data_IF_338492263536
#
_entry.id   IF_338492263536
#
_cell.length_a   1.000
_cell.length_b   1.000
_cell.length_c   1.000
_cell.angle_alpha   90.00
_cell.angle_beta   90.00
_cell.angle_gamma   90.00
#
_symmetry.space_group_name_H-M   'P 1'
#
loop_
_entity.id
_entity.type
_entity.pdbx_description
1 polymer ?
#
# COMPACT_ATOMS: atom_id res chain seq x y z
N UNK A 1 -10.39 16.59 -16.90
CA UNK A 1 -9.49 15.52 -15.98
C UNK A 1 -9.75 15.72 -14.51
N UNK A 2 -9.93 15.21 -13.80
CA UNK A 2 -9.53 14.83 -12.33
C UNK A 2 -9.17 13.82 -11.97
N UNK A 3 -8.05 13.67 -10.98
CA UNK A 3 -6.94 12.47 -9.88
C UNK A 3 -7.50 13.25 -9.02
N UNK A 4 -7.85 11.91 -7.85
CA UNK A 4 -7.31 11.79 -6.79
C UNK A 4 -6.16 11.36 -5.93
N UNK A 5 -6.10 11.25 -4.64
CA UNK A 5 -4.91 10.43 -3.84
C UNK A 5 -5.80 9.32 -3.15
N UNK A 6 -5.07 8.08 -3.88
CA UNK A 6 -5.83 6.87 -3.46
C UNK A 6 -4.69 6.30 -2.36
N UNK A 7 -4.87 6.32 -0.94
CA UNK A 7 -3.83 5.42 -0.31
C UNK A 7 -3.49 3.56 -0.06
N UNK A 8 -2.88 3.24 -0.46
CA UNK A 8 -3.21 2.06 -1.01
C UNK A 8 -2.80 1.16 0.21
N UNK A 9 -1.82 1.31 1.16
CA UNK A 9 -0.99 0.65 1.95
C UNK A 9 -1.38 0.78 3.08
N UNK A 10 -2.27 1.54 3.63
CA UNK A 10 -2.91 1.72 5.26
C UNK A 10 -4.18 2.55 4.97
N UNK A 11 -5.21 2.00 6.22
CA UNK A 11 -6.26 2.42 6.56
C UNK A 11 -6.49 3.61 7.90
N UNK A 12 -7.10 4.34 8.44
CA UNK A 12 -7.27 4.60 9.68
C UNK A 12 -7.48 3.71 10.71
N UNK A 13 -6.51 3.74 11.60
CA UNK A 13 -7.26 2.83 13.02
C UNK A 13 -8.81 2.90 13.18
N UNK A 14 -9.88 4.03 12.75
CA UNK A 14 -10.86 4.15 12.75
C UNK A 14 -11.74 3.48 12.02
N UNK A 15 -11.18 2.91 10.32
CA UNK A 15 -11.68 2.30 9.70
C UNK A 15 -12.85 0.55 9.85
N UNK A 16 -13.60 0.79 9.86
CA UNK A 16 -14.61 -0.28 9.84
C UNK A 16 -13.86 -2.02 10.14
N UNK A 17 -12.60 -2.00 9.04
CA UNK A 17 -11.93 -3.37 8.41
C UNK A 17 -11.17 -3.74 10.24
N UNK A 18 -10.03 -2.31 10.46
CA UNK A 18 -9.58 -2.26 11.36
C UNK A 18 -9.89 -2.87 13.19
N UNK A 19 -11.35 -1.99 13.19
CA UNK A 19 -12.12 -2.20 14.57
C UNK A 19 -13.03 -3.43 14.30
N UNK A 20 -13.21 -4.21 13.25
CA UNK A 20 -13.56 -5.59 13.10
C UNK A 20 -12.39 -6.42 13.54
N UNK A 21 -11.28 -6.11 12.99
CA UNK A 21 -9.60 -7.09 12.85
C UNK A 21 -9.61 -7.57 14.19
N UNK A 22 -9.23 -5.87 15.13
CA UNK A 22 -8.60 -5.88 16.38
C UNK A 22 -9.44 -6.73 17.37
N UNK A 23 -11.41 -6.90 17.38
CA UNK A 23 -12.34 -7.56 17.84
C UNK A 23 -12.85 -9.21 17.85
N UNK A 24 -12.45 -9.01 16.72
CA UNK A 24 -12.84 -10.88 16.28
C UNK A 24 -11.59 -11.35 14.95
N UNK A 25 -10.08 -12.20 16.05
CA UNK A 25 -9.26 -12.13 14.65
C UNK A 25 -9.71 -13.43 13.96
N UNK A 26 -10.64 -13.98 14.32
CA UNK A 26 -11.05 -15.32 13.57
C UNK A 26 -12.59 -14.66 12.29
N UNK A 27 -12.49 -13.78 12.51
CA UNK A 27 -13.57 -13.20 11.48
C UNK A 27 -12.89 -12.66 10.14
N UNK A 28 -13.89 -12.33 9.00
CA UNK A 28 -13.68 -12.07 7.79
C UNK A 28 -12.78 -10.90 8.05
N UNK A 29 -12.44 -10.46 8.88
CA UNK A 29 -11.03 -8.94 8.82
C UNK A 29 -10.33 -9.44 9.54
N UNK A 30 -9.92 -10.83 10.02
CA UNK A 30 -9.17 -10.89 10.91
C UNK A 30 -7.33 -10.93 10.79
N UNK A 31 -7.42 -10.77 9.67
CA UNK A 31 -6.06 -10.57 8.83
C UNK A 31 -6.53 -9.78 7.59
N UNK A 32 -6.90 -9.28 7.54
CA UNK A 32 -6.95 -7.44 6.74
C UNK A 32 -5.51 -6.72 7.25
N UNK A 33 -4.59 -7.30 7.98
CA UNK A 33 -3.98 -6.01 9.29
C UNK A 33 -2.80 -6.67 9.26
N UNK A 34 -1.45 -6.43 9.06
CA UNK A 34 -0.24 -7.33 9.79
C UNK A 34 -0.36 -7.22 11.24
N UNK A 35 -0.58 -8.01 11.87
CA UNK A 35 -0.30 -8.93 13.17
C UNK A 35 0.46 -9.77 13.42
N UNK A 36 0.96 -9.33 14.90
CA UNK A 36 2.07 -10.42 15.49
C UNK A 36 2.07 -10.56 16.84
N UNK A 37 2.38 -11.51 17.38
CA UNK A 37 2.68 -11.94 18.97
C UNK A 37 3.90 -11.01 19.61
N UNK A 38 4.50 -10.40 19.18
CA UNK A 38 5.51 -9.49 18.93
C UNK A 38 5.90 -8.49 18.41
N UNK A 39 7.33 -7.73 18.55
CA UNK A 39 7.24 -6.45 17.96
C UNK A 39 8.97 -6.41 17.24
N UNK A 40 9.16 -8.12 16.64
CA UNK A 40 10.50 -8.51 16.11
C UNK A 40 10.70 -8.69 14.87
N UNK A 41 9.58 -8.50 14.16
CA UNK A 41 9.61 -9.11 12.73
C UNK A 41 9.54 -7.74 12.21
N UNK A 42 10.33 -8.21 10.50
CA UNK A 42 10.98 -7.06 9.79
C UNK A 42 11.64 -5.87 10.69
N UNK A 43 12.83 -6.58 11.24
CA UNK A 43 13.71 -5.40 12.19
C UNK A 43 14.41 -5.02 10.95
N UNK A 44 15.12 -5.23 9.88
CA UNK A 44 15.36 -4.34 9.10
C UNK A 44 14.64 -2.68 8.06
N UNK A 45 13.42 -2.90 8.80
CA UNK A 45 12.44 -1.80 7.98
C UNK A 45 12.54 -0.87 9.11
N UNK A 46 13.32 0.27 8.48
CA UNK A 46 13.22 1.55 8.78
C UNK A 46 11.99 2.37 9.42
N UNK A 47 12.15 3.09 10.76
CA UNK A 47 11.08 4.26 10.94
C UNK A 47 10.84 5.17 9.99
N UNK A 48 9.91 5.45 9.62
CA UNK A 48 9.96 6.54 8.33
C UNK A 48 9.92 8.35 9.05
N UNK A 49 8.93 8.02 10.21
CA UNK A 49 8.85 9.07 11.29
C UNK A 49 9.71 9.05 12.90
N UNK A 50 11.06 8.59 12.30
CA UNK A 50 11.60 8.47 13.81
C UNK A 50 11.63 9.65 15.25
N UNK A 51 11.27 10.40 14.60
CA UNK A 51 10.82 11.55 15.51
C UNK A 51 9.87 11.77 16.54
N UNK A 52 9.00 10.95 15.73
CA UNK A 52 7.22 10.39 16.68
C UNK A 52 7.25 8.85 16.49
N UNK A 53 7.64 7.88 16.10
CA UNK A 53 7.56 6.61 16.37
C UNK A 53 8.25 5.84 16.82
N UNK A 54 8.03 5.50 17.90
CA UNK A 54 9.27 4.14 18.61
C UNK A 54 10.05 3.39 17.56
N UNK A 55 8.69 2.48 16.81
CA UNK A 55 8.70 1.23 16.47
C UNK A 55 7.95 1.49 15.61
N UNK A 56 8.15 0.39 14.44
CA UNK A 56 7.33 -0.05 12.73
C UNK A 56 5.95 -1.19 13.68
N UNK A 57 6.07 -1.45 14.90
CA UNK A 57 4.76 -2.17 15.69
C UNK A 57 4.36 -1.39 16.75
N UNK A 58 3.18 -1.23 16.54
CA UNK A 58 2.13 -0.58 18.19
C UNK A 58 1.50 -2.07 18.83
N UNK A 59 1.36 -2.06 20.05
CA UNK A 59 0.64 -2.73 20.57
C UNK A 59 -0.90 -2.77 20.54
N UNK A 60 -1.91 -3.00 20.66
CA UNK A 60 -3.37 -3.16 20.19
C UNK A 60 -3.99 -3.68 21.69
N UNK A 61 -4.46 -3.13 22.83
CA UNK A 61 -4.61 -3.11 23.76
C UNK A 61 -6.11 -4.54 23.91
N UNK A 62 -7.06 -4.03 23.05
CA UNK A 62 -7.97 -4.99 22.59
C UNK A 62 -7.59 -6.67 22.01
N UNK A 63 -6.64 -6.34 20.54
CA UNK A 63 -6.65 -7.93 20.31
C UNK A 63 -5.44 -8.46 21.12
N UNK A 64 -4.68 -7.75 21.95
CA UNK A 64 -3.03 -8.39 22.86
C UNK A 64 -2.23 -8.76 21.76
N UNK A 65 -2.26 -8.03 20.42
CA UNK A 65 -1.12 -8.27 19.70
C UNK A 65 -0.69 -7.01 19.07
N UNK A 66 0.76 -7.20 18.36
CA UNK A 66 1.22 -5.89 17.68
C UNK A 66 0.64 -5.78 16.27
N UNK A 67 0.28 -5.07 15.81
CA UNK A 67 -0.19 -4.97 14.35
C UNK A 67 1.19 -4.03 13.74
N UNK A 68 1.33 -3.67 12.16
CA UNK A 68 2.17 -3.08 11.96
C UNK A 68 1.85 -1.74 11.17
N UNK A 69 2.17 -0.76 10.53
CA UNK A 69 2.60 0.53 10.60
C UNK A 69 3.39 1.14 10.18
N UNK A 70 4.16 1.18 8.71
CA UNK A 70 4.96 2.06 8.23
C UNK A 70 5.52 3.66 8.55
N UNK A 71 4.08 4.36 8.90
CA UNK A 71 3.28 5.03 9.32
C UNK A 71 2.93 5.84 10.57
N UNK A 72 2.44 6.27 10.62
CA UNK A 72 2.00 6.68 12.17
C UNK A 72 1.03 5.49 12.59
N UNK A 73 0.93 5.27 14.22
CA UNK A 73 0.34 4.41 15.01
C UNK A 73 -1.58 3.96 14.46
N UNK A 74 -1.63 5.12 14.12
CA UNK A 74 -3.18 5.15 14.08
C UNK A 74 -3.32 5.09 12.31
N UNK A 75 -2.39 4.72 11.51
CA UNK A 75 -2.03 4.30 10.10
C UNK A 75 -1.92 2.48 10.21
N UNK A 76 -2.99 1.85 10.87
CA UNK A 76 -2.35 0.14 10.45
C UNK A 76 -2.25 0.01 8.96
N UNK A 77 -1.03 -0.89 8.78
CA UNK A 77 -0.97 -1.50 7.52
C UNK A 77 -1.82 -2.56 6.87
N UNK A 78 -2.31 -2.50 5.78
CA UNK A 78 -3.08 -3.50 4.96
C UNK A 78 -2.14 -4.85 4.89
N UNK A 79 -2.68 -6.34 5.06
CA UNK A 79 -1.88 -7.25 4.74
C UNK A 79 -2.32 -7.56 3.11
N UNK A 80 -1.71 -7.02 2.32
CA UNK A 80 -1.09 -7.53 1.02
C UNK A 80 -0.86 -9.27 0.77
N UNK A 81 -0.52 -10.08 1.64
CA UNK A 81 -0.77 -11.53 1.57
C UNK A 81 -2.09 -11.84 1.25
N UNK A 82 -3.04 -11.43 2.09
CA UNK A 82 -4.41 -11.69 2.19
C UNK A 82 -5.07 -11.26 0.77
N UNK A 83 -6.05 -12.06 -0.26
CA UNK A 83 -5.80 -11.86 -1.34
C UNK A 83 -7.80 -11.15 -1.07
N UNK A 84 -8.25 -11.14 -0.14
CA UNK A 84 -9.56 -10.33 0.05
C UNK A 84 -9.07 -9.01 0.60
N UNK A 85 -7.82 -8.64 1.05
CA UNK A 85 -7.52 -7.05 0.77
C UNK A 85 -7.43 -6.68 -0.63
N UNK A 86 -6.48 -7.40 -1.37
CA UNK A 86 -6.38 -6.97 -2.87
C UNK A 86 -7.53 -6.58 -3.61
N UNK A 87 -8.56 -7.72 -3.51
CA UNK A 87 -9.73 -7.80 -4.13
C UNK A 87 -10.63 -6.21 -3.37
N UNK A 88 -10.77 -6.12 -1.82
CA UNK A 88 -11.32 -5.32 -1.82
C UNK A 88 -10.65 -3.55 -1.98
N UNK A 89 -9.48 -3.45 -2.10
CA UNK A 89 -8.28 -2.09 -2.82
C UNK A 89 -9.25 -2.54 -4.39
N UNK A 90 -9.08 -3.19 -5.12
CA UNK A 90 -9.52 -2.96 -6.44
C UNK A 90 -11.04 -2.75 -6.53
N UNK A 91 -11.98 -3.09 -5.90
CA UNK A 91 -13.21 -2.58 -5.72
C UNK A 91 -13.32 -1.29 -5.24
N UNK A 92 -12.52 -0.88 -4.34
CA UNK A 92 -12.76 0.67 -4.20
C UNK A 92 -12.24 1.39 -5.76
N UNK A 93 -11.04 1.30 -5.88
CA UNK A 93 -10.53 1.74 -7.22
C UNK A 93 -11.76 1.85 -8.48
N UNK A 94 -12.26 1.09 -8.90
CA UNK A 94 -13.42 0.91 -9.22
C UNK A 94 -14.69 1.67 -9.36
N UNK A 95 -14.95 1.39 -7.45
CA UNK A 95 -15.96 2.34 -7.19
C UNK A 95 -15.64 3.97 -7.77
N UNK A 96 -14.56 4.29 -7.51
CA UNK A 96 -13.85 5.74 -8.01
C UNK A 96 -13.86 5.85 -9.27
N UNK A 97 -13.83 4.77 -9.87
CA UNK A 97 -13.98 4.89 -11.77
C UNK A 97 -15.07 4.70 -12.33
N UNK A 98 -16.35 4.07 -11.53
CA UNK A 98 -17.42 3.99 -12.10
C UNK A 98 -17.92 5.46 -12.03
N UNK A 99 -17.78 6.01 -10.63
CA UNK A 99 -17.89 7.72 -10.67
C UNK A 99 -17.51 8.55 -11.41
N UNK A 100 -16.76 8.18 -12.23
CA UNK A 100 -15.59 9.51 -13.42
C UNK A 100 -14.67 9.79 -12.89
N UNK A 101 -13.55 9.24 -11.95
CA UNK A 101 -12.65 10.06 -12.04
C UNK A 101 -11.72 9.79 -12.88
N UNK A 102 -11.01 10.23 -13.44
CA UNK A 102 -10.04 10.13 -14.64
C UNK A 102 -8.55 9.13 -13.88
N UNK A 103 -8.28 9.19 -13.01
CA UNK A 103 -7.47 8.83 -12.50
C UNK A 103 -6.80 8.27 -10.89
N UNK A 104 -5.24 8.39 -10.58
CA UNK A 104 -4.89 8.38 -9.27
C UNK A 104 -3.78 8.60 -9.16
N UNK A 105 -3.55 9.32 -7.90
CA UNK A 105 -1.94 9.19 -7.65
C UNK A 105 -2.13 7.87 -6.40
N UNK A 106 -1.11 6.92 -6.71
CA UNK A 106 -1.30 6.12 -5.90
C UNK A 106 0.04 6.23 -4.38
N UNK A 107 -0.69 6.28 -3.33
CA UNK A 107 0.29 6.80 -2.02
C UNK A 107 0.67 6.06 -1.34
N UNK A 108 2.21 5.61 -1.03
CA UNK A 108 2.44 4.57 -0.43
C UNK A 108 2.75 3.24 -0.77
N UNK A 109 2.75 3.27 -2.16
CA UNK A 109 2.94 1.91 -3.32
C UNK A 109 4.31 1.28 -3.03
N UNK A 110 5.33 1.71 -2.48
CA UNK A 110 6.53 1.13 -1.96
C UNK A 110 6.41 0.32 -0.44
N UNK A 111 5.18 0.14 0.07
CA UNK A 111 5.48 -0.49 1.31
C UNK A 111 4.13 -1.35 0.86
N UNK A 112 3.65 -1.75 0.49
CA UNK A 112 2.83 -2.46 0.19
C UNK A 112 2.57 -3.98 0.93
N UNK A 113 4.29 -4.63 0.45
CA UNK A 113 4.60 -6.25 1.27
C UNK A 113 5.68 -5.78 2.02
N UNK A 114 5.55 -6.52 2.92
CA UNK A 114 6.88 -6.88 3.86
C UNK A 114 7.23 -8.17 3.68
N UNK A 115 8.79 -8.17 3.93
CA UNK A 115 9.74 -9.95 3.76
C UNK A 115 10.73 -9.54 4.92
N UNK A 116 10.74 -10.55 5.75
CA UNK A 116 12.31 -10.79 6.45
C UNK A 116 13.60 -10.45 5.68
N UNK A 117 14.19 -9.96 6.49
CA UNK A 117 16.07 -9.37 5.47
C UNK A 117 15.81 -8.75 4.56
N UNK A 118 14.38 -7.99 4.55
CA UNK A 118 14.68 -6.75 3.22
C UNK A 118 14.26 -5.26 4.35
N UNK A 119 14.41 -3.93 3.58
CA UNK A 119 14.18 -3.11 4.15
C UNK A 119 12.36 -2.81 4.09
N UNK A 120 11.97 -3.83 3.77
CA UNK A 120 10.14 -3.89 3.09
C UNK A 120 10.24 -3.10 2.37
N UNK A 121 11.08 -2.60 1.30
CA UNK A 121 10.50 -1.49 0.39
C UNK A 121 10.23 -1.76 -1.11
N UNK A 122 9.49 -1.59 -1.90
CA UNK A 122 10.05 -2.12 -3.72
C UNK A 122 10.29 -3.57 -3.76
N UNK A 123 9.30 -4.45 -3.08
CA UNK A 123 9.47 -5.90 -3.21
C UNK A 123 8.55 -5.96 -4.23
N UNK A 124 9.57 -6.96 -4.90
CA UNK A 124 8.69 -7.62 -6.30
C UNK A 124 6.92 -7.64 -6.36
N UNK A 125 6.80 -8.65 -5.52
CA UNK A 125 5.30 -8.44 -4.61
C UNK A 125 4.16 -7.07 -4.82
N UNK A 126 4.82 -6.11 -4.73
CA UNK A 126 4.39 -4.69 -4.74
C UNK A 126 4.06 -4.34 -5.99
N UNK A 127 4.97 -4.26 -7.08
CA UNK A 127 4.97 -4.29 -8.58
C UNK A 127 3.95 -5.42 -9.09
N UNK A 128 4.15 -6.35 -8.76
CA UNK A 128 3.00 -7.67 -9.42
C UNK A 128 1.48 -6.89 -9.14
N UNK A 129 1.79 -6.64 -7.83
CA UNK A 129 -0.05 -5.83 -7.53
C UNK A 129 -0.45 -4.56 -7.99
N UNK A 130 0.57 -4.04 -8.46
CA UNK A 130 0.39 -2.83 -9.10
C UNK A 130 0.30 -3.22 -10.84
N UNK A 131 1.11 -3.88 -11.29
CA UNK A 131 0.81 -4.47 -12.61
C UNK A 131 -0.65 -5.30 -12.94
N UNK A 132 -1.21 -6.09 -12.03
CA UNK A 132 -2.59 -5.95 -11.81
C UNK A 132 -3.42 -4.72 -11.77
N UNK A 133 -3.53 -3.91 -11.28
CA UNK A 133 -4.14 -2.58 -10.94
C UNK A 133 -4.08 -2.43 -12.52
N UNK A 134 -3.02 -2.10 -13.25
CA UNK A 134 -2.96 -1.79 -14.07
C UNK A 134 -3.63 -2.29 -15.62
N UNK A 135 -3.34 -4.01 -15.96
CA UNK A 135 -3.90 -4.44 -16.51
C UNK A 135 -5.86 -4.50 -16.13
N UNK A 136 -6.27 -4.13 -14.84
CA UNK A 136 -7.54 -4.47 -14.50
C UNK A 136 -8.18 -3.17 -15.30
N UNK A 137 -7.83 -2.15 -14.64
CA UNK A 137 -7.90 -0.83 -15.41
C UNK A 137 -8.00 -0.13 -16.97
N UNK A 138 -6.73 -0.97 -17.41
CA UNK A 138 -6.83 -0.65 -19.08
C UNK A 138 -8.27 -1.30 -19.47
N UNK A 139 -8.45 -2.61 -18.58
CA UNK A 139 -9.54 -3.75 -19.59
C UNK A 139 -11.43 -2.75 -19.46
N UNK A 140 -11.40 -2.24 -18.62
CA UNK A 140 -12.15 -1.64 -17.56
C UNK A 140 -12.73 -0.23 -17.87
N UNK A 141 -11.37 0.54 -17.92
CA UNK A 141 -11.64 2.02 -17.63
C UNK A 141 -10.44 2.84 -18.76
N UNK A 142 -10.75 2.61 -19.93
CA UNK A 142 -9.67 3.15 -20.82
C UNK A 142 -9.63 4.64 -20.42
N UNK A 143 -8.56 5.23 -21.02
CA UNK A 143 -7.97 6.74 -20.57
C UNK A 143 -8.16 7.51 -19.35
N UNK A 144 -7.59 6.15 -18.15
CA UNK A 144 -7.58 6.34 -16.61
C UNK A 144 -5.66 6.30 -16.51
N UNK A 145 -5.49 7.06 -15.51
CA UNK A 145 -4.12 7.54 -15.21
C UNK A 145 -3.53 7.39 -14.15
N UNK A 146 -2.67 6.25 -13.78
CA UNK A 146 -2.00 6.02 -12.78
C UNK A 146 -0.44 6.96 -12.90
N UNK A 147 -0.52 7.18 -11.75
CA UNK A 147 0.44 8.13 -10.80
C UNK A 147 0.77 7.18 -9.96
N UNK A 148 2.38 6.51 -9.99
CA UNK A 148 3.19 6.17 -8.48
C UNK A 148 3.45 7.64 -7.46
N UNK A 149 3.80 7.46 -6.45
CA UNK A 149 3.89 8.27 -5.41
C UNK A 149 5.13 7.01 -5.10
N UNK A 150 6.24 7.41 -4.96
CA UNK A 150 7.69 6.70 -4.37
C UNK A 150 8.81 7.51 -4.49
N UNK A 151 8.46 8.12 -2.95
CA UNK A 151 9.97 9.24 -2.80
C UNK A 151 11.15 8.83 -2.90
N UNK A 152 11.81 8.51 -3.53
CA UNK A 152 12.45 7.50 -3.54
C UNK A 152 13.56 8.31 -4.99
N UNK A 153 15.14 7.65 -5.22
CA UNK A 153 15.75 8.30 -6.68
C UNK A 153 15.38 7.51 -7.50
N UNK A 154 15.68 8.39 -8.70
CA UNK A 154 14.83 8.25 -10.08
C UNK A 154 15.49 6.76 -10.12
N UNK A 155 16.78 6.03 -9.93
CA UNK A 155 16.60 5.01 -10.74
C UNK A 155 15.99 3.82 -9.98
N UNK A 156 15.43 3.98 -8.73
CA UNK A 156 14.66 2.89 -8.14
C UNK A 156 13.17 2.98 -8.90
N UNK A 157 12.74 4.02 -8.69
CA UNK A 157 11.35 4.78 -9.38
C UNK A 157 11.02 4.73 -10.73
N UNK A 158 12.09 4.25 -11.37
CA UNK A 158 11.91 3.81 -12.45
C UNK A 158 11.11 2.35 -12.99
N UNK A 159 11.40 1.50 -11.66
CA UNK A 159 10.58 0.05 -11.69
C UNK A 159 9.48 0.17 -11.70
N UNK A 160 8.85 1.45 -11.40
CA UNK A 160 7.11 2.35 -11.09
C UNK A 160 6.14 1.72 -12.37
N UNK A 161 7.21 2.25 -13.41
CA UNK A 161 6.74 2.03 -15.04
C UNK A 161 6.50 0.34 -15.61
N UNK A 162 7.23 -0.52 -15.02
CA UNK A 162 7.10 -1.80 -14.72
C UNK A 162 7.86 -2.18 -16.03
N UNK A 163 7.84 -3.28 -16.67
CA UNK A 163 8.35 -3.73 -18.26
C UNK A 163 8.31 -2.79 -19.19
N UNK A 164 9.44 -1.92 -19.12
CA UNK A 164 9.60 -1.41 -20.38
C UNK A 164 9.83 -2.05 -22.32
N UNK A 165 9.64 -3.83 -22.25
CA UNK A 165 9.83 -4.01 -23.38
C UNK A 165 8.45 -4.40 -23.79
N UNK A 166 7.39 -4.13 -23.22
CA UNK A 166 6.22 -4.45 -23.34
C UNK A 166 5.66 -2.63 -23.51
N UNK A 167 6.28 -1.18 -23.27
CA UNK A 167 6.24 0.11 -23.24
C UNK A 167 5.12 0.53 -22.11
N UNK A 168 5.49 -0.76 -20.64
CA UNK A 168 5.08 -0.18 -19.09
C UNK A 168 3.94 -0.63 -19.12
N UNK A 169 3.58 -1.99 -18.37
CA UNK A 169 2.85 -2.84 -17.57
C UNK A 169 2.13 -2.31 -16.11
N UNK A 170 2.84 -0.95 -15.47
CA UNK A 170 2.84 -0.26 -14.50
C UNK A 170 1.79 0.74 -14.27
N UNK A 171 2.27 1.89 -13.48
CA UNK A 171 2.24 3.11 -13.37
C UNK A 171 2.22 4.18 -14.74
N UNK A 172 1.55 4.72 -15.16
CA UNK A 172 1.53 5.84 -16.12
C UNK A 172 2.52 6.74 -16.13
N UNK A 173 2.79 7.50 -14.76
CA UNK A 173 3.46 8.18 -14.43
C UNK A 173 3.89 7.86 -13.01
N UNK A 174 5.43 8.50 -12.52
CA UNK A 174 5.70 8.80 -11.43
C UNK A 174 6.39 10.44 -10.99
N UNK A 175 6.61 10.61 -9.77
CA UNK A 175 7.09 11.78 -9.46
C UNK A 175 8.27 11.77 -9.50
N UNK A 176 9.02 12.68 -10.25
CA UNK A 176 10.80 12.64 -10.34
C UNK A 176 10.86 14.21 -8.64
N UNK A 177 10.91 13.39 -7.77
CA UNK A 177 11.30 14.21 -6.43
C UNK A 177 12.49 14.90 -6.30
N UNK A 178 13.90 14.49 -6.61
CA UNK A 178 14.75 15.42 -6.77
C UNK A 178 14.67 16.65 -7.35
N UNK A 179 14.05 16.91 -8.56
CA UNK A 179 14.11 18.39 -8.95
C UNK A 179 13.64 19.33 -8.86
N UNK A 180 12.60 19.03 -7.36
CA UNK A 180 12.19 20.06 -6.70
C UNK A 180 13.18 20.39 -5.43
N UNK A 181 13.64 20.89 -4.39
CA UNK A 181 14.20 20.80 -3.29
C UNK A 181 13.51 20.60 -2.32
#
# INVERSE_FOLDING_TARGET
RVIIDFVMNHTSDQHPWFQESRKDPDGPYGDYYMWADDDKQYADARIIFVDTEASNWTFDPVRKQYFFHRFFSHQPDLNYENPAVQEEILAALRFWLDLGIDGFRLDAVPYLYAAEGTNCENLPASHDFLKRVRREIDLMYPDTVLLAEANQWPEDVVDYFGDYQSGGDECHMAFHFPVMP
#
